data_IF_157068657936
#
_entry.id   IF_157068657936
#
_cell.length_a   1.000
_cell.length_b   1.000
_cell.length_c   1.000
_cell.angle_alpha   90.00
_cell.angle_beta   90.00
_cell.angle_gamma   90.00
#
_symmetry.space_group_name_H-M   'P 1'
#
loop_
_entity.id
_entity.type
_entity.pdbx_description
1 polymer ?
#
# COMPACT_ATOMS: atom_id res chain seq x y z
N UNK A 1 17.43 23.08 7.75
CA UNK A 1 15.89 22.59 8.30
C UNK A 1 15.51 21.78 7.97
N UNK A 2 15.86 20.15 8.62
CA UNK A 2 15.12 19.06 8.48
C UNK A 2 13.69 18.68 8.37
N UNK A 3 13.18 18.70 7.27
CA UNK A 3 11.44 18.66 7.15
C UNK A 3 11.10 17.66 7.73
N UNK A 4 10.80 17.33 8.78
CA UNK A 4 9.59 16.45 9.51
C UNK A 4 8.93 15.13 8.45
N UNK A 5 9.86 14.40 8.44
CA UNK A 5 8.99 12.66 7.47
C UNK A 5 7.48 11.92 8.37
N UNK A 6 7.02 12.23 7.90
CA UNK A 6 5.67 11.56 8.14
C UNK A 6 5.57 10.29 7.60
N UNK A 7 4.66 9.32 8.66
CA UNK A 7 4.83 7.74 7.96
C UNK A 7 3.28 7.99 7.66
N UNK A 8 3.15 7.57 6.48
CA UNK A 8 1.73 7.15 5.59
C UNK A 8 1.42 5.68 5.29
N UNK A 9 1.17 5.19 5.95
CA UNK A 9 0.76 3.76 5.92
C UNK A 9 -0.78 4.21 4.76
N UNK A 10 -0.93 2.86 3.44
CA UNK A 10 -2.11 2.35 2.34
C UNK A 10 -1.94 1.03 3.33
N UNK A 11 -3.34 0.73 3.15
CA UNK A 11 -4.01 -0.50 3.19
C UNK A 11 -4.80 -0.73 1.87
N UNK A 12 -4.41 -1.81 0.88
CA UNK A 12 -5.45 -2.23 0.47
C UNK A 12 -6.57 -3.85 1.04
N UNK A 13 -7.40 -3.63 1.00
CA UNK A 13 -8.59 -4.68 1.60
C UNK A 13 -9.36 -5.45 0.16
N UNK A 14 -9.60 -6.40 -0.02
CA UNK A 14 -10.75 -6.65 -1.04
C UNK A 14 -10.39 -8.23 -1.43
N UNK A 15 -10.75 -9.48 -2.19
CA UNK A 15 -10.35 -10.66 -2.46
C UNK A 15 -9.00 -10.40 -3.29
N UNK A 16 -7.98 -11.53 -3.68
CA UNK A 16 -6.98 -11.43 -4.20
C UNK A 16 -6.56 -10.47 -5.09
N UNK A 17 -7.67 -11.12 -6.21
CA UNK A 17 -6.91 -10.75 -7.86
C UNK A 17 -7.43 -9.07 -7.39
N UNK A 18 -8.32 -8.29 -6.84
CA UNK A 18 -8.53 -7.05 -6.70
C UNK A 18 -7.45 -6.04 -6.08
N UNK A 19 -7.15 -7.13 -5.00
CA UNK A 19 -5.92 -6.36 -4.23
C UNK A 19 -4.73 -6.27 -5.21
N UNK A 20 -4.40 -7.36 -6.14
CA UNK A 20 -3.13 -7.35 -6.88
C UNK A 20 -3.34 -6.17 -8.00
N UNK A 21 -4.17 -6.24 -8.17
CA UNK A 21 -4.84 -5.01 -9.47
C UNK A 21 -4.28 -3.90 -8.93
N UNK A 22 -5.04 -3.58 -7.86
CA UNK A 22 -4.23 -2.27 -7.00
C UNK A 22 -3.01 -1.93 -6.94
N UNK A 23 -2.53 -2.44 -6.64
CA UNK A 23 -0.59 -3.01 -6.29
C UNK A 23 -0.14 -2.56 -7.58
N UNK A 24 0.03 -3.19 -8.74
CA UNK A 24 -0.06 -3.40 -10.14
C UNK A 24 -0.51 -1.73 -11.20
N UNK A 25 -2.00 -1.38 -10.64
CA UNK A 25 -2.44 -0.23 -11.01
C UNK A 25 -1.24 1.07 -10.75
N UNK A 26 -1.19 0.59 -9.32
CA UNK A 26 -0.28 2.18 -8.42
C UNK A 26 1.57 1.41 -8.57
N UNK A 27 1.81 0.78 -8.99
CA UNK A 27 3.20 0.77 -10.04
C UNK A 27 3.06 1.42 -11.18
N UNK A 28 2.14 0.99 -12.00
CA UNK A 28 1.93 1.73 -13.47
C UNK A 28 1.92 2.80 -13.77
N UNK A 29 1.23 3.73 -12.10
CA UNK A 29 1.11 4.86 -11.99
C UNK A 29 2.73 5.35 -11.46
N UNK A 30 3.82 4.81 -11.22
CA UNK A 30 4.93 5.00 -10.48
C UNK A 30 4.72 5.27 -8.96
N UNK A 31 3.59 5.32 -8.05
CA UNK A 31 3.70 5.33 -6.97
C UNK A 31 4.56 4.49 -6.31
N UNK A 32 4.13 3.18 -5.82
CA UNK A 32 4.99 2.50 -5.22
C UNK A 32 5.21 1.48 -6.29
N UNK A 33 6.87 0.44 -5.94
CA UNK A 33 6.71 -1.31 -6.40
C UNK A 33 6.02 -2.02 -5.59
N UNK A 34 5.54 -3.01 -6.42
CA UNK A 34 5.09 -4.16 -5.55
C UNK A 34 5.69 -4.88 -3.88
N UNK A 35 7.22 -4.67 -4.53
CA UNK A 35 7.95 -5.58 -3.48
C UNK A 35 7.93 -4.47 -2.33
N UNK A 36 7.37 -3.48 -2.56
CA UNK A 36 7.26 -2.14 -1.14
C UNK A 36 6.06 -2.54 -0.44
N UNK A 37 5.22 -3.16 -0.74
CA UNK A 37 3.96 -3.52 0.04
C UNK A 37 4.02 -5.01 0.67
N UNK A 38 3.84 -4.95 1.82
CA UNK A 38 3.63 -6.04 2.69
C UNK A 38 3.50 -7.86 1.78
N UNK A 39 3.34 -8.91 1.88
CA UNK A 39 2.83 -9.90 1.46
C UNK A 39 1.46 -10.10 1.28
N UNK A 40 0.86 -11.00 1.29
CA UNK A 40 -0.84 -10.89 1.55
C UNK A 40 -1.23 -11.04 2.92
N UNK A 41 -1.59 -10.26 3.65
CA UNK A 41 -2.65 -11.22 5.00
C UNK A 41 -3.59 -10.93 5.39
N UNK A 42 -4.23 -11.45 6.12
CA UNK A 42 -5.60 -12.17 6.54
C UNK A 42 -6.55 -10.91 6.59
N UNK A 43 -7.02 -11.28 6.14
CA UNK A 43 -8.35 -9.81 6.03
C UNK A 43 -9.74 -10.19 6.68
N UNK A 44 -10.30 -9.21 7.63
CA UNK A 44 -11.06 -9.40 8.16
C UNK A 44 -12.40 -10.67 7.74
N UNK A 45 -12.83 -10.27 6.52
CA UNK A 45 -13.92 -11.37 5.86
C UNK A 45 -13.63 -12.04 5.23
N UNK A 46 -13.93 -13.41 4.91
CA UNK A 46 -13.98 -14.59 4.42
C UNK A 46 -13.55 -14.17 2.74
N UNK A 47 -12.42 -14.88 1.99
CA UNK A 47 -12.01 -14.50 0.94
C UNK A 47 -11.34 -12.91 0.41
N UNK A 48 -11.08 -11.99 1.82
CA UNK A 48 -10.26 -11.03 1.46
C UNK A 48 -9.33 -11.35 2.00
N UNK A 49 -8.09 -10.62 1.38
CA UNK A 49 -7.03 -10.43 1.94
C UNK A 49 -6.69 -8.63 2.05
N UNK A 50 -5.68 -8.37 2.80
CA UNK A 50 -5.17 -7.16 2.70
C UNK A 50 -3.60 -6.87 2.71
N UNK A 51 -2.94 -5.79 2.07
CA UNK A 51 -1.43 -5.31 1.93
C UNK A 51 -1.55 -4.07 2.30
N UNK A 52 -0.48 -3.86 2.61
CA UNK A 52 -0.17 -2.35 3.41
C UNK A 52 1.50 -1.85 2.64
N UNK A 53 1.47 -0.97 2.04
CA UNK A 53 2.11 0.07 2.10
C UNK A 53 2.70 0.84 2.96
N UNK A 54 3.87 1.14 3.30
CA UNK A 54 4.45 2.36 4.39
C UNK A 54 5.55 2.96 3.91
N UNK A 55 4.99 4.42 3.91
CA UNK A 55 5.82 5.36 3.15
C UNK A 55 5.90 6.40 4.24
N UNK A 56 7.38 6.76 4.11
CA UNK A 56 8.19 8.15 4.56
C UNK A 56 7.78 9.00 3.60
N UNK A 57 6.65 10.29 3.69
CA UNK A 57 6.47 11.10 2.91
C UNK A 57 6.51 12.58 3.85
N UNK A 58 7.52 13.51 2.80
CA UNK A 58 7.84 15.18 3.60
C UNK A 58 6.15 15.54 3.50
N UNK A 59 5.61 15.86 4.67
CA UNK A 59 4.43 17.11 4.74
C UNK A 59 4.77 18.09 3.43
N UNK A 60 3.97 18.23 2.32
CA UNK A 60 3.60 19.48 2.00
C UNK A 60 2.81 20.63 2.58
N UNK A 61 3.30 21.45 3.35
CA UNK A 61 1.66 22.80 3.70
C UNK A 61 1.59 23.41 2.38
#
# INVERSE_FOLDING_TARGET
MLTPMDVLRLVAVGNPQTVNSCVAGLFRLGYARPEEWSRHLPAANPGQVMRILTKRVVQVS
#
